data_IF_259234287505
#
_entry.id   IF_259234287505
#
_cell.length_a   1.000
_cell.length_b   1.000
_cell.length_c   1.000
_cell.angle_alpha   90.00
_cell.angle_beta   90.00
_cell.angle_gamma   90.00
#
_symmetry.space_group_name_H-M   'P 1'
#
loop_
_entity.id
_entity.type
_entity.pdbx_description
1 polymer ?
#
# COMPACT_ATOMS: atom_id res chain seq x y z
N UNK A 1 41.17 -31.98 -8.68
CA UNK A 1 40.50 -32.25 -7.76
C UNK A 1 39.10 -30.58 -7.07
N UNK A 2 38.50 -30.76 -7.21
CA UNK A 2 37.05 -29.99 -7.19
C UNK A 2 36.24 -30.31 -6.22
N UNK A 3 36.31 -29.39 -4.69
CA UNK A 3 35.01 -29.76 -4.03
C UNK A 3 33.53 -29.52 -4.86
N UNK A 4 33.11 -30.86 -4.98
CA UNK A 4 31.25 -30.54 -4.94
C UNK A 4 30.83 -29.83 -3.60
N UNK A 5 29.67 -28.93 -4.08
CA UNK A 5 29.74 -28.30 -2.74
C UNK A 5 27.58 -29.06 -2.78
N UNK A 6 27.68 -29.53 -2.25
CA UNK A 6 26.26 -30.17 -1.53
C UNK A 6 25.06 -28.71 -1.68
N UNK A 7 23.84 -29.01 -2.15
CA UNK A 7 22.80 -28.19 -1.51
C UNK A 7 22.32 -28.82 -0.95
N UNK A 8 22.00 -28.11 0.24
CA UNK A 8 21.14 -28.38 1.18
C UNK A 8 19.65 -27.96 1.23
N UNK A 9 18.92 -28.63 1.34
CA UNK A 9 17.57 -28.38 1.19
C UNK A 9 17.23 -27.96 2.58
N UNK A 10 16.39 -26.57 2.67
CA UNK A 10 16.07 -25.87 3.24
C UNK A 10 14.96 -26.55 4.19
N UNK A 11 14.36 -27.25 4.96
CA UNK A 11 13.19 -27.47 5.35
C UNK A 11 12.16 -26.32 5.65
N UNK A 12 11.02 -26.65 5.02
CA UNK A 12 9.50 -25.03 5.23
C UNK A 12 9.03 -24.76 7.14
N UNK A 13 9.58 -25.41 7.49
CA UNK A 13 9.43 -25.38 9.11
C UNK A 13 10.18 -24.65 10.21
N UNK A 14 11.35 -23.49 9.50
CA UNK A 14 12.12 -22.96 10.59
C UNK A 14 11.64 -21.57 10.18
N UNK A 15 11.93 -21.29 8.97
CA UNK A 15 11.17 -19.81 8.88
C UNK A 15 10.31 -19.16 10.05
N UNK A 16 9.20 -19.71 10.64
CA UNK A 16 8.53 -19.06 11.85
C UNK A 16 9.17 -19.37 13.14
N UNK A 17 10.13 -19.88 13.00
CA UNK A 17 10.88 -20.06 14.36
C UNK A 17 11.50 -19.08 14.27
N UNK A 18 12.39 -18.93 13.33
CA UNK A 18 13.22 -17.71 13.76
C UNK A 18 12.56 -16.59 13.80
N UNK A 19 11.30 -16.14 12.57
CA UNK A 19 10.47 -14.87 12.92
C UNK A 19 10.08 -14.86 14.06
N UNK A 20 9.51 -15.65 15.01
CA UNK A 20 9.40 -15.59 16.27
C UNK A 20 10.71 -15.37 16.86
N UNK A 21 11.82 -15.90 17.22
CA UNK A 21 13.03 -15.31 17.98
C UNK A 21 13.54 -13.86 17.36
N UNK A 22 13.74 -13.39 16.44
CA UNK A 22 13.80 -12.19 16.16
C UNK A 22 12.71 -11.47 16.69
N UNK A 23 11.36 -11.87 16.05
CA UNK A 23 10.50 -11.23 17.33
C UNK A 23 10.48 -10.83 18.81
N UNK A 24 11.21 -11.41 19.86
CA UNK A 24 11.70 -11.71 20.81
C UNK A 24 12.90 -10.23 21.35
N UNK A 25 13.32 -10.22 20.21
CA UNK A 25 14.34 -9.58 19.81
C UNK A 25 14.24 -8.40 19.55
N UNK A 26 12.96 -7.61 18.81
CA UNK A 26 12.63 -6.75 18.21
C UNK A 26 12.30 -5.93 19.33
N UNK A 27 12.82 -4.85 18.74
CA UNK A 27 12.04 -2.94 19.90
C UNK A 27 10.91 -2.82 19.85
N UNK A 28 9.83 -2.61 20.77
CA UNK A 28 8.49 -2.00 20.70
C UNK A 28 8.19 -1.25 19.67
N UNK A 29 8.90 -0.31 18.48
CA UNK A 29 8.70 -0.20 17.65
C UNK A 29 8.29 -0.98 16.21
N UNK A 30 9.93 -1.95 15.94
CA UNK A 30 9.42 -3.20 15.05
C UNK A 30 7.77 -3.69 15.30
N UNK A 31 7.90 -3.48 16.30
CA UNK A 31 6.24 -4.54 16.73
C UNK A 31 5.16 -3.58 16.16
N UNK A 32 5.02 -2.21 16.31
CA UNK A 32 4.23 -1.58 15.63
C UNK A 32 4.27 -1.34 14.37
N UNK A 33 4.93 -0.98 13.74
CA UNK A 33 5.48 -1.07 12.59
C UNK A 33 4.39 -2.23 11.21
N UNK A 34 3.40 -1.63 11.18
CA UNK A 34 2.30 -2.63 10.63
C UNK A 34 2.84 -3.10 8.97
N UNK A 35 3.71 -2.19 7.92
CA UNK A 35 5.02 -2.75 6.76
C UNK A 35 5.47 -3.91 6.93
N UNK A 36 6.30 -3.57 8.62
CA UNK A 36 6.94 -4.98 8.44
C UNK A 36 5.98 -5.84 8.76
N UNK A 37 5.11 -5.73 9.89
CA UNK A 37 4.42 -6.91 10.35
C UNK A 37 3.28 -7.47 9.45
N UNK A 38 2.97 -6.55 8.08
CA UNK A 38 2.26 -7.83 7.71
C UNK A 38 2.60 -8.28 6.28
N UNK A 39 4.35 -8.19 6.61
CA UNK A 39 5.18 -8.81 5.80
C UNK A 39 6.31 -9.86 6.26
N UNK A 40 6.97 -9.51 7.22
CA UNK A 40 8.11 -10.62 7.79
C UNK A 40 7.76 -11.58 7.45
N UNK A 41 6.57 -12.31 7.97
CA UNK A 41 6.47 -13.74 8.13
C UNK A 41 6.12 -14.32 6.84
N UNK A 42 6.00 -13.46 6.12
CA UNK A 42 6.10 -14.61 4.20
C UNK A 42 7.85 -14.39 3.80
N UNK A 43 9.01 -14.39 4.76
CA UNK A 43 9.92 -14.14 4.03
C UNK A 43 10.30 -15.41 4.51
N UNK A 44 10.77 -16.62 3.57
CA UNK A 44 11.14 -18.04 4.24
C UNK A 44 12.64 -17.69 4.88
N UNK A 45 13.88 -17.04 4.39
CA UNK A 45 14.99 -17.15 5.21
C UNK A 45 14.99 -15.33 5.07
N UNK A 46 14.55 -15.14 6.38
CA UNK A 46 14.86 -14.26 6.97
C UNK A 46 15.61 -13.61 7.55
N UNK A 47 16.48 -14.55 7.94
CA UNK A 47 18.04 -14.39 8.52
C UNK A 47 18.79 -13.52 7.39
N UNK A 48 19.15 -14.72 6.02
CA UNK A 48 19.69 -14.24 4.94
C UNK A 48 19.33 -12.72 4.24
N UNK A 49 17.25 -12.75 4.42
CA UNK A 49 17.12 -11.26 4.11
C UNK A 49 17.63 -10.07 4.45
N UNK A 50 17.91 -10.15 6.14
CA UNK A 50 18.27 -9.23 6.94
C UNK A 50 20.04 -8.74 6.41
N UNK A 51 20.59 -9.89 6.30
CA UNK A 51 22.05 -9.40 5.83
C UNK A 51 22.31 -9.16 4.92
N UNK A 52 21.31 -9.11 4.15
CA UNK A 52 21.12 -8.23 2.38
C UNK A 52 21.81 -6.94 2.33
N UNK A 53 22.54 -6.58 1.67
CA UNK A 53 22.87 -4.99 1.31
C UNK A 53 21.66 -4.28 -0.25
N UNK A 54 21.62 -3.14 0.64
CA UNK A 54 20.54 -2.63 -0.09
C UNK A 54 21.49 -1.26 -0.75
N UNK A 55 22.01 -1.13 -1.78
CA UNK A 55 22.65 0.52 -2.20
C UNK A 55 21.54 1.68 -1.99
N UNK A 56 21.82 2.82 -1.44
CA UNK A 56 21.22 3.80 -1.11
C UNK A 56 21.10 4.59 -2.60
N UNK A 57 19.92 4.94 -3.18
CA UNK A 57 20.01 5.84 -4.58
C UNK A 57 20.76 6.82 -4.66
N UNK A 58 20.98 7.78 -3.86
CA UNK A 58 21.82 9.00 -3.56
C UNK A 58 23.23 9.21 -3.41
N UNK A 59 23.52 7.84 -3.40
CA UNK A 59 25.23 7.60 -3.41
C UNK A 59 25.64 6.00 -3.08
N UNK A 60 27.00 6.10 -3.21
CA UNK A 60 27.22 4.60 -3.13
C UNK A 60 27.51 3.96 -2.01
N UNK A 61 27.08 4.51 -1.10
CA UNK A 61 26.72 3.81 0.53
C UNK A 61 25.44 2.45 -0.08
N UNK A 62 26.25 1.60 1.17
CA UNK A 62 25.26 0.08 0.96
C UNK A 62 25.14 -0.14 2.85
N UNK A 63 23.63 -0.36 2.53
CA UNK A 63 23.22 -0.35 4.46
C UNK A 63 22.87 -1.91 4.44
N UNK A 64 22.73 -2.82 5.45
CA UNK A 64 22.39 -3.67 6.14
C UNK A 64 20.78 -3.67 6.09
N UNK A 65 19.78 -4.33 5.39
CA UNK A 65 18.39 -4.40 5.92
C UNK A 65 18.02 -4.32 7.60
N UNK A 66 18.60 -5.35 8.14
CA UNK A 66 19.20 -5.27 9.08
C UNK A 66 18.49 -3.84 9.94
N UNK A 67 20.06 -3.44 9.90
CA UNK A 67 19.99 -1.90 10.45
C UNK A 67 18.68 -1.00 10.49
N UNK A 68 17.70 -1.25 8.94
CA UNK A 68 16.92 -0.29 8.68
C UNK A 68 15.31 -0.82 8.76
N UNK A 69 15.38 -2.13 10.01
CA UNK A 69 14.48 -2.58 10.79
C UNK A 69 13.94 -1.31 12.23
N UNK A 70 12.38 -1.06 11.77
CA UNK A 70 12.19 -0.01 12.54
C UNK A 70 12.14 -0.07 14.18
N UNK A 71 12.67 0.67 14.63
CA UNK A 71 13.13 0.69 16.28
C UNK A 71 14.86 0.08 16.50
N UNK A 72 15.27 0.10 15.61
CA UNK A 72 16.89 -0.06 15.63
C UNK A 72 17.15 1.63 15.18
N UNK A 73 16.86 1.45 13.99
CA UNK A 73 16.63 3.04 13.31
C UNK A 73 15.64 3.13 12.56
N UNK A 74 14.44 3.63 12.15
CA UNK A 74 13.47 4.07 11.54
C UNK A 74 13.50 4.29 10.40
N UNK A 75 14.43 5.42 10.61
CA UNK A 75 15.23 6.54 9.53
C UNK A 75 16.40 6.19 9.18
N UNK A 76 17.00 5.67 8.00
CA UNK A 76 18.49 5.72 8.34
C UNK A 76 18.86 7.00 7.37
N UNK A 77 19.68 7.54 7.70
CA UNK A 77 20.02 9.36 7.11
C UNK A 77 21.08 9.00 6.54
N UNK A 78 21.78 9.17 5.43
CA UNK A 78 22.93 8.92 4.57
C UNK A 78 24.42 9.33 5.06
N UNK A 79 25.43 8.49 5.65
CA UNK A 79 26.06 8.64 5.49
C UNK A 79 27.20 10.05 4.99
N UNK A 80 26.89 10.35 4.13
CA UNK A 80 27.74 11.26 3.53
C UNK A 80 27.21 12.81 3.97
N UNK A 81 28.12 13.33 4.66
CA UNK A 81 27.84 14.85 4.90
C UNK A 81 27.27 16.07 3.97
N UNK A 82 27.34 15.49 3.12
CA UNK A 82 26.93 16.54 1.61
C UNK A 82 25.45 16.19 1.28
N UNK A 83 25.03 14.95 1.65
CA UNK A 83 23.30 14.27 1.21
C UNK A 83 22.72 14.12 1.93
N UNK A 84 22.81 13.92 3.49
CA UNK A 84 21.73 14.30 4.22
C UNK A 84 20.15 13.57 3.80
N UNK A 85 20.31 13.05 2.96
CA UNK A 85 19.16 12.32 2.56
C UNK A 85 18.68 11.17 3.84
N UNK A 86 17.05 11.06 3.98
CA UNK A 86 17.04 10.26 5.05
C UNK A 86 15.94 9.07 4.15
N UNK A 87 16.66 7.44 4.20
CA UNK A 87 15.93 6.32 3.61
C UNK A 87 15.15 5.72 4.66
N UNK A 88 13.93 4.77 4.23
CA UNK A 88 13.24 3.81 5.16
C UNK A 88 13.05 2.75 4.36
N UNK A 89 12.56 1.87 4.62
CA UNK A 89 12.66 0.39 3.80
C UNK A 89 11.10 -0.04 3.79
N UNK A 90 10.81 -0.32 2.77
CA UNK A 90 9.13 -0.76 2.31
C UNK A 90 9.48 -2.48 2.25
N UNK A 91 8.50 -3.02 3.41
CA UNK A 91 8.66 -4.33 3.54
C UNK A 91 7.25 -4.90 2.03
N UNK A 92 6.34 -3.69 1.69
CA UNK A 92 5.60 -3.89 1.00
C UNK A 92 6.04 -4.37 -0.28
N UNK A 93 7.03 -3.13 -0.65
CA UNK A 93 7.72 -3.26 -2.00
C UNK A 93 8.97 -3.45 -2.24
N UNK A 94 9.56 -3.90 -1.00
CA UNK A 94 10.66 -4.22 -1.17
C UNK A 94 11.81 -3.56 -1.11
N UNK A 95 11.63 -2.03 -1.23
CA UNK A 95 12.37 -0.93 -1.76
C UNK A 95 13.22 0.17 -0.82
N UNK A 96 13.96 0.20 -1.17
CA UNK A 96 14.38 1.44 -0.51
C UNK A 96 13.55 2.78 -0.69
N UNK A 97 12.39 3.56 0.13
CA UNK A 97 11.74 4.46 0.04
C UNK A 97 12.48 6.19 0.75
N UNK A 98 12.52 6.50 0.14
CA UNK A 98 13.22 8.04 0.50
C UNK A 98 12.25 8.86 1.31
N UNK A 99 12.38 9.13 2.45
CA UNK A 99 12.15 9.61 3.93
C UNK A 99 12.08 10.96 3.60
N UNK A 100 11.40 11.83 2.86
CA UNK A 100 11.35 13.06 3.06
C UNK A 100 10.48 13.17 4.11
N UNK A 101 11.47 14.62 5.38
CA UNK A 101 10.63 15.13 6.48
C UNK A 101 9.33 15.99 5.81
N UNK A 102 7.93 15.11 5.90
CA UNK A 102 6.96 15.53 5.13
C UNK A 102 6.14 14.58 4.40
N UNK A 103 6.85 13.38 3.91
CA UNK A 103 6.33 12.20 3.50
C UNK A 103 6.59 10.81 4.45
N UNK A 104 5.74 10.64 5.43
CA UNK A 104 5.53 9.44 6.22
C UNK A 104 4.99 8.49 5.33
N UNK A 105 5.66 6.95 5.56
CA UNK A 105 4.97 5.56 4.61
C UNK A 105 3.70 5.56 5.40
N UNK A 106 2.90 5.29 4.16
CA UNK A 106 1.47 5.01 4.36
C UNK A 106 1.20 3.86 4.13
N UNK A 107 0.76 3.16 5.15
CA UNK A 107 0.51 1.82 5.18
C UNK A 107 -1.29 1.65 5.38
N UNK A 108 -1.74 0.98 4.55
CA UNK A 108 -3.34 1.51 4.93
C UNK A 108 -3.40 -0.44 5.45
N UNK A 109 -4.04 -0.24 6.60
CA UNK A 109 -4.24 -1.16 7.91
C UNK A 109 -5.69 -2.21 6.45
N UNK A 110 -6.32 -1.90 6.24
CA UNK A 110 -7.85 -2.57 5.58
C UNK A 110 -6.94 -3.40 4.00
N UNK A 111 -6.52 -2.82 3.21
CA UNK A 111 -5.65 -3.19 2.03
C UNK A 111 -4.42 -3.92 2.41
N UNK A 112 -3.74 -3.87 3.63
CA UNK A 112 -2.75 -4.52 3.82
C UNK A 112 -1.35 -4.33 3.18
N UNK A 113 -1.48 -3.01 2.58
CA UNK A 113 -0.51 -2.78 1.13
C UNK A 113 0.03 -1.44 1.70
N UNK A 114 1.38 -0.55 1.60
CA UNK A 114 1.95 0.63 0.76
C UNK A 114 1.19 1.26 0.05
N UNK A 115 1.06 2.78 0.41
CA UNK A 115 0.23 3.58 -0.79
C UNK A 115 1.42 5.17 -0.16
N UNK A 116 0.81 6.22 -1.19
CA UNK A 116 1.82 7.63 -0.67
C UNK A 116 1.45 7.98 -0.16
N UNK A 117 2.45 8.97 0.87
CA UNK A 117 1.61 9.96 2.11
C UNK A 117 0.56 10.15 2.01
N UNK A 118 0.14 10.94 1.05
CA UNK A 118 -1.42 11.21 0.84
C UNK A 118 -2.49 9.91 0.53
N UNK A 119 -2.30 9.04 0.57
CA UNK A 119 -3.57 8.16 0.07
C UNK A 119 -4.33 7.89 1.55
N UNK A 120 -5.64 7.57 1.40
CA UNK A 120 -6.67 7.51 2.48
C UNK A 120 -7.51 6.38 1.98
N UNK A 121 -7.77 5.50 2.84
CA UNK A 121 -8.57 4.74 2.44
C UNK A 121 -10.28 4.74 2.75
N UNK A 122 -11.10 4.54 1.54
CA UNK A 122 -12.62 4.80 1.56
C UNK A 122 -13.15 3.72 2.28
N UNK A 123 -13.96 3.76 2.88
CA UNK A 123 -14.32 2.70 3.65
C UNK A 123 -16.20 2.57 2.75
N UNK A 124 -16.67 3.47 2.15
CA UNK A 124 -17.58 3.18 1.06
C UNK A 124 -17.04 2.20 -0.49
N UNK A 125 -16.87 2.26 -1.37
CA UNK A 125 -15.91 1.69 -2.14
C UNK A 125 -14.86 0.94 -2.12
N UNK A 126 -14.70 0.54 -0.19
CA UNK A 126 -13.37 -0.18 0.07
C UNK A 126 -12.20 -0.08 -1.09
N UNK A 127 -11.73 1.23 -1.37
CA UNK A 127 -10.30 1.31 -2.04
C UNK A 127 -9.59 2.42 -1.51
N UNK A 128 -7.96 2.41 -1.70
CA UNK A 128 -7.34 3.28 -1.00
C UNK A 128 -7.19 4.52 -2.42
N UNK A 129 -7.19 5.68 -2.37
CA UNK A 129 -7.19 6.52 -2.84
C UNK A 129 -6.25 7.97 -2.56
N UNK A 130 -5.57 8.60 -3.27
CA UNK A 130 -4.60 9.75 -3.39
C UNK A 130 -5.44 11.32 -2.38
N UNK A 131 -5.66 11.08 -1.12
CA UNK A 131 -6.33 12.26 -0.64
C UNK A 131 -5.19 13.60 -0.60
N UNK A 132 -4.43 13.70 -0.82
CA UNK A 132 -3.07 14.42 -0.65
C UNK A 132 -3.13 15.54 0.29
N UNK A 133 -2.85 16.54 0.77
CA UNK A 133 -2.56 17.45 2.05
C UNK A 133 -3.96 18.00 1.88
N UNK A 134 -4.18 18.61 1.21
CA UNK A 134 -5.45 19.26 0.86
C UNK A 134 -6.90 18.55 1.39
N UNK A 135 -6.76 17.17 1.21
CA UNK A 135 -8.25 16.29 1.17
C UNK A 135 -9.13 16.52 0.43
N UNK A 136 -8.47 15.78 -0.69
CA UNK A 136 -9.73 15.52 -2.33
C UNK A 136 -9.85 14.58 -1.25
N UNK A 137 -11.55 14.82 -2.18
CA UNK A 137 -12.47 13.68 -1.96
C UNK A 137 -12.31 12.26 -2.56
N UNK A 138 -12.84 11.14 -1.91
CA UNK A 138 -12.86 9.97 -2.39
C UNK A 138 -13.44 10.25 -4.22
N UNK A 139 -13.06 9.75 -4.97
CA UNK A 139 -13.67 9.55 -6.17
C UNK A 139 -14.89 8.48 -6.21
N UNK A 140 -15.66 8.33 -5.28
CA UNK A 140 -16.75 7.39 -4.99
C UNK A 140 -17.90 8.55 -4.33
N UNK A 141 -17.03 9.92 -4.85
CA UNK A 141 -18.32 11.34 -4.09
C UNK A 141 -19.89 10.73 -4.67
N UNK A 142 -20.60 11.44 -3.79
CA UNK A 142 -21.77 10.70 -3.73
C UNK A 142 -22.45 10.29 -5.22
N UNK A 143 -22.17 9.12 -5.61
CA UNK A 143 -22.78 8.37 -6.85
C UNK A 143 -24.15 7.84 -5.66
N UNK A 144 -24.99 8.80 -5.32
CA UNK A 144 -26.62 8.84 -4.92
C UNK A 144 -27.01 7.29 -5.65
N UNK A 145 -27.89 6.84 -5.57
CA UNK A 145 -28.35 5.10 -6.28
C UNK A 145 -29.66 6.28 -7.15
N UNK A 146 -29.54 7.37 -7.09
CA UNK A 146 -30.05 8.51 -7.49
C UNK A 146 -29.49 8.87 -9.20
N UNK A 147 -28.33 9.17 -9.07
CA UNK A 147 -27.66 9.78 -10.27
C UNK A 147 -27.31 8.00 -11.16
N UNK A 148 -27.09 6.58 -10.86
CA UNK A 148 -27.33 5.89 -11.73
C UNK A 148 -28.82 5.80 -12.39
N UNK A 149 -30.02 5.76 -11.28
CA UNK A 149 -31.01 5.66 -11.87
C UNK A 149 -31.18 7.19 -13.14
N UNK A 150 -30.88 7.96 -12.77
CA UNK A 150 -31.13 8.88 -13.48
C UNK A 150 -30.55 8.40 -14.84
N UNK A 151 -29.17 7.97 -15.01
CA UNK A 151 -28.37 8.19 -16.07
C UNK A 151 -29.04 6.70 -16.63
N UNK A 152 -29.36 5.29 -16.21
CA UNK A 152 -30.43 4.84 -16.93
C UNK A 152 -31.62 5.01 -17.50
N UNK A 153 -32.41 5.71 -16.89
CA UNK A 153 -33.26 6.45 -17.50
C UNK A 153 -33.22 7.39 -18.47
N UNK A 154 -32.03 8.38 -18.25
CA UNK A 154 -31.96 9.01 -19.87
C UNK A 154 -31.26 8.05 -21.01
N UNK A 155 -30.59 7.55 -20.46
CA UNK A 155 -30.55 6.31 -21.41
C UNK A 155 -31.24 5.90 -22.41
N UNK A 156 -32.17 4.86 -21.43
CA UNK A 156 -33.49 4.70 -22.00
C UNK A 156 -34.31 5.19 -22.62
N UNK A 157 -34.32 6.75 -22.19
CA UNK A 157 -35.14 7.77 -22.80
C UNK A 157 -34.72 8.23 -24.43
N UNK A 158 -33.38 8.10 -24.54
CA UNK A 158 -32.70 8.17 -25.29
C UNK A 158 -32.98 6.88 -26.95
N UNK A 159 -32.84 5.96 -26.20
CA UNK A 159 -33.18 4.78 -27.17
C UNK A 159 -34.35 4.53 -27.42
N UNK A 160 -35.69 5.10 -26.79
CA UNK A 160 -36.95 5.08 -26.52
C UNK A 160 -37.45 5.98 -28.11
N UNK A 161 -36.61 7.47 -27.49
CA UNK A 161 -36.98 8.58 -28.97
C UNK A 161 -36.26 8.30 -30.28
N UNK A 162 -34.95 7.31 -30.10
CA UNK A 162 -34.04 7.06 -31.46
C UNK A 162 -35.12 6.05 -32.23
N UNK A 163 -36.00 5.27 -31.21
CA UNK A 163 -37.16 4.45 -31.50
C UNK A 163 -38.26 4.98 -32.17
N UNK A 164 -38.67 6.12 -32.17
CA UNK A 164 -39.83 7.15 -32.84
C UNK A 164 -41.19 7.04 -31.62
N UNK A 165 -40.35 6.37 -30.80
CA UNK A 165 -41.91 6.48 -29.52
C UNK A 165 -42.32 8.15 -29.45
N UNK A 166 -43.21 8.65 -29.61
CA UNK A 166 -43.71 10.01 -29.28
C UNK A 166 -43.96 10.15 -27.69
N UNK A 167 -44.06 11.75 -27.89
CA UNK A 167 -44.01 12.43 -26.30
C UNK A 167 -44.81 11.88 -25.18
N UNK A 168 -46.36 11.30 -25.62
CA UNK A 168 -46.91 10.95 -24.70
C UNK A 168 -46.80 9.80 -23.04
N UNK A 169 -45.34 9.54 -23.45
CA UNK A 169 -45.19 8.34 -22.48
C UNK A 169 -44.24 9.38 -20.70
N UNK A 170 -43.80 10.60 -21.02
CA UNK A 170 -43.80 11.76 -20.15
C UNK A 170 -44.47 11.70 -19.21
N UNK A 171 -45.56 11.87 -19.07
CA UNK A 171 -46.80 11.68 -18.25
C UNK A 171 -46.41 11.06 -16.65
N UNK A 172 -45.97 9.55 -17.30
CA UNK A 172 -46.67 8.88 -16.32
C UNK A 172 -45.13 8.57 -15.25
N UNK A 173 -43.73 8.97 -16.25
CA UNK A 173 -42.29 8.51 -14.68
C UNK A 173 -42.49 10.13 -14.02
N UNK A 174 -42.91 11.62 -14.28
CA UNK A 174 -42.70 12.73 -13.42
C UNK A 174 -43.82 12.57 -12.09
N UNK A 175 -44.62 11.79 -12.51
CA UNK A 175 -45.83 11.85 -11.19
C UNK A 175 -45.56 9.93 -10.35
N UNK A 176 -44.87 9.63 -10.64
CA UNK A 176 -44.13 8.35 -9.89
C UNK A 176 -43.58 8.51 -8.47
N UNK A 177 -42.42 9.44 -8.30
CA UNK A 177 -41.97 9.80 -7.32
C UNK A 177 -42.97 10.38 -6.23
N UNK A 178 -43.08 9.99 -4.94
CA UNK A 178 -43.60 10.71 -3.78
C UNK A 178 -42.20 11.29 -3.39
N UNK A 179 -42.98 12.21 -2.41
CA UNK A 179 -41.91 13.30 -1.73
C UNK A 179 -41.58 12.75 -0.84
#
# INVERSE_FOLDING_TARGET
>A
MAPKRAAEDTEPGTAGIEARRFYRQTSKAAAQDKCLMDNIFKIEDLRGRLKEHHELPCCSYSVQLKDMVPGSITVFTCPDKYCGYEWQYSWCRNELEEDWEARPRYHCVICRKCGDYGDAHCKKCNKCYFAGTAGFECPCGDKSTEDTAKRELTNMWTVLYLAGFDDSITDFFQNSIPI
#
